data_IF_844697855805
#
_entry.id   IF_844697855805
#
_cell.length_a   1.000
_cell.length_b   1.000
_cell.length_c   1.000
_cell.angle_alpha   90.00
_cell.angle_beta   90.00
_cell.angle_gamma   90.00
#
_symmetry.space_group_name_H-M   'P 1'
#
loop_
_entity.id
_entity.type
_entity.pdbx_description
1 polymer ?
#
# COMPACT_ATOMS: atom_id res chain seq x y z
N UNK A 1 -17.30 -6.08 0.51
CA UNK A 1 -16.27 -5.61 0.64
C UNK A 1 -16.33 -4.89 -0.53
N UNK A 2 -15.29 -4.03 -0.15
CA UNK A 2 -15.17 -2.72 -0.99
C UNK A 2 -13.67 -2.69 -2.33
N UNK A 3 -14.11 -2.66 -3.08
CA UNK A 3 -13.25 -3.11 -3.94
C UNK A 3 -12.99 -1.82 -5.10
N UNK A 4 -11.41 -1.41 -4.67
CA UNK A 4 -11.28 -0.40 -5.29
C UNK A 4 -10.31 -0.31 -6.19
N UNK A 5 -9.89 0.84 -7.54
CA UNK A 5 -8.41 0.78 -7.80
C UNK A 5 -7.75 2.07 -8.46
N UNK A 6 -6.96 2.37 -8.40
CA UNK A 6 -6.11 3.55 -9.31
C UNK A 6 -4.87 3.79 -9.75
N UNK A 7 -4.47 4.29 -10.61
CA UNK A 7 -2.98 4.49 -10.82
C UNK A 7 -2.78 5.66 -10.35
N UNK A 8 -1.12 6.20 -10.51
CA UNK A 8 -0.66 6.91 -9.99
C UNK A 8 0.51 7.14 -11.46
N UNK A 9 1.11 7.99 -11.93
CA UNK A 9 2.13 8.88 -12.47
C UNK A 9 3.48 9.38 -11.71
N UNK A 10 4.32 9.02 -11.64
CA UNK A 10 5.79 9.52 -11.10
C UNK A 10 6.57 9.64 -12.21
N UNK A 11 7.47 10.46 -12.30
CA UNK A 11 8.57 10.92 -12.62
C UNK A 11 10.12 9.82 -12.42
N UNK A 12 9.99 9.39 -11.50
CA UNK A 12 10.80 8.11 -10.86
C UNK A 12 10.74 7.25 -11.59
N UNK A 13 12.18 6.57 -11.81
CA UNK A 13 11.96 5.06 -12.28
C UNK A 13 11.33 4.10 -11.97
N UNK A 14 11.32 2.75 -12.74
CA UNK A 14 10.24 2.15 -12.19
C UNK A 14 10.99 1.29 -10.57
N UNK A 15 12.09 1.16 -10.85
CA UNK A 15 12.98 0.70 -9.33
C UNK A 15 12.70 1.54 -8.77
N UNK A 16 13.10 2.91 -8.45
CA UNK A 16 13.10 4.09 -7.33
C UNK A 16 11.72 4.00 -6.98
N UNK A 17 10.54 3.96 -7.82
CA UNK A 17 9.17 3.99 -7.36
C UNK A 17 8.41 2.49 -6.63
N UNK A 18 9.02 1.22 -7.12
CA UNK A 18 9.36 0.06 -6.84
C UNK A 18 10.08 -0.10 -5.05
N UNK A 19 11.00 0.90 -4.74
CA UNK A 19 11.32 0.46 -3.47
C UNK A 19 10.98 1.40 -2.96
N UNK A 20 10.61 2.65 -3.10
CA UNK A 20 9.70 3.82 -2.15
C UNK A 20 8.69 3.09 -1.60
N UNK A 21 7.49 2.49 -2.82
CA UNK A 21 5.85 2.12 -2.46
C UNK A 21 6.64 0.53 -1.75
N UNK A 22 7.96 0.08 -1.22
CA UNK A 22 7.94 -1.34 -0.91
C UNK A 22 8.34 -1.41 0.24
N UNK A 23 8.32 0.71 0.80
CA UNK A 23 9.30 0.80 1.99
C UNK A 23 8.02 0.73 2.54
N UNK A 24 7.95 -0.68 3.40
CA UNK A 24 6.26 -0.72 4.18
C UNK A 24 6.13 0.20 5.57
N UNK A 25 7.49 0.71 6.24
CA UNK A 25 6.85 1.44 7.40
C UNK A 25 6.91 3.27 7.17
N UNK A 26 7.34 3.36 5.61
CA UNK A 26 6.79 4.86 5.25
C UNK A 26 5.42 4.89 5.01
N UNK A 27 4.50 3.94 4.92
CA UNK A 27 3.22 4.06 4.24
C UNK A 27 2.74 4.88 5.81
N UNK A 28 2.85 4.63 7.30
CA UNK A 28 2.54 5.20 7.91
C UNK A 28 2.65 6.97 8.38
N UNK A 29 3.67 7.27 7.76
CA UNK A 29 3.96 8.92 7.78
C UNK A 29 3.16 9.69 7.03
N UNK A 30 2.56 8.38 6.13
CA UNK A 30 0.99 8.91 4.94
C UNK A 30 -0.41 8.62 5.28
N UNK A 31 -0.57 8.00 6.42
CA UNK A 31 -2.02 7.31 7.06
C UNK A 31 -2.30 8.14 8.50
N UNK A 32 -2.78 8.64 8.87
CA UNK A 32 -2.89 9.60 10.14
C UNK A 32 -2.96 8.53 11.46
N UNK A 33 -2.47 8.80 12.69
CA UNK A 33 -3.04 7.86 13.61
C UNK A 33 -2.59 6.24 13.28
N UNK A 34 -1.17 6.09 12.56
CA UNK A 34 -0.93 4.91 12.20
C UNK A 34 0.35 4.42 12.00
N UNK A 35 0.75 3.51 12.66
CA UNK A 35 2.19 3.02 12.68
C UNK A 35 2.61 1.58 11.96
N UNK A 36 3.17 1.80 11.21
CA UNK A 36 3.73 0.42 9.93
C UNK A 36 4.92 -0.12 11.11
N UNK A 37 5.16 -1.29 10.91
CA UNK A 37 6.43 -2.38 11.42
C UNK A 37 6.62 -3.41 10.76
N UNK A 38 7.73 -3.56 10.35
CA UNK A 38 7.87 -4.96 9.82
C UNK A 38 8.15 -6.06 10.88
N UNK A 39 7.53 -6.97 10.12
CA UNK A 39 8.14 -8.65 11.65
C UNK A 39 9.07 -8.96 11.22
N UNK A 40 9.15 -9.16 9.63
CA UNK A 40 9.83 -10.19 9.04
C UNK A 40 11.33 -9.77 9.26
N UNK A 41 12.74 -10.22 9.40
CA UNK A 41 14.01 -9.42 8.82
C UNK A 41 13.69 -9.21 7.53
N UNK A 42 14.68 -8.17 6.93
CA UNK A 42 15.01 -8.08 5.83
C UNK A 42 15.45 -9.23 5.12
N UNK A 43 15.66 -9.42 3.87
CA UNK A 43 15.08 -8.34 2.93
C UNK A 43 13.95 -8.99 2.61
N UNK A 44 13.04 -8.00 1.99
CA UNK A 44 11.21 -8.29 1.84
C UNK A 44 11.40 -9.32 0.69
N UNK A 45 10.44 -10.46 0.71
CA UNK A 45 10.17 -11.50 0.34
C UNK A 45 8.52 -12.26 0.66
N UNK A 46 8.54 -13.34 -0.36
CA UNK A 46 7.14 -13.84 -0.22
C UNK A 46 7.40 -14.50 1.46
N UNK A 47 6.37 -14.31 2.65
CA UNK A 47 6.36 -14.52 3.93
C UNK A 47 6.58 -13.55 4.87
N UNK A 48 7.34 -11.93 4.41
CA UNK A 48 7.37 -10.84 4.61
C UNK A 48 6.42 -10.50 5.28
N UNK A 49 6.19 -10.02 6.89
CA UNK A 49 4.91 -9.73 7.24
C UNK A 49 4.83 -8.80 8.18
N UNK A 50 4.07 -7.48 7.83
CA UNK A 50 4.19 -6.00 8.56
C UNK A 50 3.10 -6.00 9.08
N UNK A 51 2.78 -5.08 10.03
CA UNK A 51 1.54 -4.83 10.85
C UNK A 51 1.81 -3.33 10.96
N UNK A 52 0.22 -2.89 10.34
CA UNK A 52 -0.43 -1.52 10.33
C UNK A 52 -1.42 -1.43 11.51
N UNK A 53 -0.61 -0.47 12.66
CA UNK A 53 -1.08 -0.53 13.83
C UNK A 53 -2.06 1.45 14.05
N UNK A 54 -3.33 1.06 13.88
CA UNK A 54 -4.27 2.30 13.75
C UNK A 54 -4.82 2.54 15.46
N UNK A 55 -4.08 3.50 16.25
CA UNK A 55 -4.72 4.04 17.37
C UNK A 55 -5.11 5.69 17.57
N UNK A 56 -6.09 5.52 18.50
CA UNK A 56 -6.32 6.96 19.05
C UNK A 56 -6.50 6.54 20.26
N UNK A 57 -5.51 6.75 21.13
CA UNK A 57 -5.45 6.96 22.69
C UNK A 57 -5.64 5.40 23.13
N UNK A 58 -6.34 4.51 23.99
CA UNK A 58 -6.50 3.50 24.65
C UNK A 58 -7.04 2.63 23.45
N UNK A 59 -7.61 3.17 22.31
CA UNK A 59 -8.56 2.23 21.29
C UNK A 59 -7.94 2.00 19.80
N UNK A 60 -7.41 0.41 19.58
CA UNK A 60 -6.59 0.57 18.56
C UNK A 60 -6.70 -0.65 17.65
N UNK A 61 -6.72 -1.11 16.74
CA UNK A 61 -5.96 -2.39 15.91
C UNK A 61 -5.11 -2.75 15.24
N UNK A 62 -4.36 -3.57 14.76
CA UNK A 62 -3.68 -3.84 14.11
C UNK A 62 -4.32 -4.73 12.84
N UNK A 63 -3.43 -4.52 11.52
CA UNK A 63 -3.66 -4.78 10.73
C UNK A 63 -2.60 -5.65 10.16
N UNK A 64 -2.09 -6.62 10.29
CA UNK A 64 -1.01 -7.48 9.66
C UNK A 64 -1.46 -7.97 8.43
N UNK A 65 -0.09 -7.67 7.55
CA UNK A 65 -0.32 -8.06 6.03
C UNK A 65 1.14 -9.19 6.21
N UNK A 66 0.84 -9.97 4.76
CA UNK A 66 1.45 -10.72 4.81
C UNK A 66 2.03 -10.48 2.90
N UNK A 67 3.40 -10.65 2.42
CA UNK A 67 3.73 -10.83 0.94
C UNK A 67 3.14 -11.90 0.64
N UNK A 68 2.58 -12.06 -0.12
CA UNK A 68 2.21 -13.85 -0.93
C UNK A 68 2.86 -13.71 -2.31
N UNK A 69 2.77 -12.20 -3.03
CA UNK A 69 3.52 -12.55 -4.07
C UNK A 69 4.59 -11.12 -4.66
N UNK A 70 5.48 -11.76 -4.73
CA UNK A 70 6.85 -10.36 -4.57
C UNK A 70 8.28 -10.62 -6.26
N UNK A 71 7.36 -9.80 -6.87
CA UNK A 71 8.68 -9.79 -7.90
C UNK A 71 9.12 -7.80 -8.21
N UNK A 72 9.74 -7.97 -7.69
CA UNK A 72 10.80 -6.38 -8.35
C UNK A 72 11.14 -6.17 -9.71
N UNK A 73 10.84 -4.94 -10.36
CA UNK A 73 10.87 -4.52 -11.35
C UNK A 73 12.30 -4.80 -11.74
N UNK A 74 12.43 -5.44 -13.45
CA UNK A 74 13.52 -6.02 -13.91
C UNK A 74 13.92 -4.94 -15.40
N UNK A 75 14.68 -4.05 -15.66
CA UNK A 75 14.45 -3.82 -16.93
C UNK A 75 13.38 -3.22 -17.19
N UNK A 76 12.71 -3.38 -18.37
CA UNK A 76 11.43 -2.80 -18.91
C UNK A 76 10.53 -4.04 -18.49
N UNK A 77 10.77 -4.98 -17.73
CA UNK A 77 9.17 -5.49 -17.13
C UNK A 77 8.51 -4.92 -15.59
N UNK A 78 7.65 -4.94 -15.16
CA UNK A 78 7.00 -4.57 -14.35
C UNK A 78 6.93 -5.01 -12.36
N UNK A 79 7.30 -4.35 -11.91
CA UNK A 79 7.19 -5.12 -10.68
C UNK A 79 6.00 -5.12 -10.22
N UNK A 80 5.46 -6.30 -9.19
CA UNK A 80 4.15 -6.87 -8.48
C UNK A 80 4.38 -7.38 -7.71
N UNK A 81 3.75 -7.03 -6.45
CA UNK A 81 3.83 -7.27 -5.27
C UNK A 81 2.01 -7.47 -4.46
N UNK A 82 1.35 -8.92 -4.57
CA UNK A 82 0.65 -9.28 -3.63
C UNK A 82 0.81 -8.98 -2.21
N UNK A 83 -0.35 -8.33 -1.37
CA UNK A 83 -0.15 -8.54 0.14
C UNK A 83 -1.56 -9.55 0.26
N UNK A 84 -2.13 -10.22 1.52
CA UNK A 84 -2.88 -10.58 1.85
C UNK A 84 -2.58 -10.17 3.40
N UNK A 85 -4.32 -9.60 4.27
CA UNK A 85 -4.52 -8.71 5.22
C UNK A 85 -4.89 -10.05 6.26
N UNK A 86 -4.06 -10.33 7.65
CA UNK A 86 -4.14 -11.11 7.97
C UNK A 86 -4.72 -11.18 9.69
N UNK A 87 -5.31 -9.49 9.46
CA UNK A 87 -5.95 -9.51 10.59
C UNK A 87 -7.73 -9.69 10.84
N UNK A 88 -8.36 -9.47 12.11
CA UNK A 88 -9.53 -9.82 12.72
C UNK A 88 -10.67 -8.61 12.17
N UNK A 89 -10.03 -7.71 11.92
CA UNK A 89 -10.99 -6.21 12.01
C UNK A 89 -10.60 -6.00 10.90
N UNK A 90 -9.75 -5.52 9.69
CA UNK A 90 -8.99 -5.56 8.29
C UNK A 90 -8.75 -6.52 7.86
N UNK A 91 -9.87 -7.09 6.93
CA UNK A 91 -9.76 -8.63 5.81
C UNK A 91 -9.50 -7.98 4.32
N UNK A 92 -9.33 -8.89 3.64
CA UNK A 92 -8.87 -8.20 2.34
C UNK A 92 -7.69 -8.60 1.72
N UNK A 93 -7.31 -7.99 0.83
CA UNK A 93 -5.68 -8.06 0.46
C UNK A 93 -5.77 -6.40 -0.68
N UNK A 94 -4.54 -6.37 -0.72
CA UNK A 94 -3.68 -5.76 -2.09
C UNK A 94 -3.22 -5.96 -2.85
N UNK A 95 -3.06 -5.56 -4.06
CA UNK A 95 -1.88 -5.87 -5.43
C UNK A 95 -1.73 -4.45 -5.72
N UNK A 96 -0.20 -4.41 -5.93
CA UNK A 96 0.02 -3.01 -6.52
C UNK A 96 1.60 -3.59 -7.50
N UNK A 97 0.70 -2.96 -9.24
CA UNK A 97 2.71 -3.00 -9.99
C UNK A 97 3.03 -1.96 -10.04
N UNK A 98 4.02 -1.86 -10.57
CA UNK A 98 5.02 -0.54 -10.77
C UNK A 98 5.94 -1.18 -12.50
N UNK A 99 5.38 0.01 -13.25
CA UNK A 99 5.25 -0.31 -14.40
C UNK A 99 6.44 0.89 -15.38
N UNK A 100 7.56 0.54 -15.67
CA UNK A 100 8.17 1.76 -16.38
C UNK A 100 7.11 2.04 -17.64
N UNK A 101 7.51 3.73 -18.14
CA UNK A 101 6.79 4.15 -18.60
C UNK A 101 7.98 4.72 -19.97
N UNK A 102 7.65 4.08 -21.23
CA UNK A 102 8.37 4.48 -22.69
C UNK A 102 8.72 5.94 -22.79
N UNK A 103 8.27 7.03 -22.23
CA UNK A 103 8.08 8.16 -22.12
C UNK A 103 9.15 8.74 -21.05
N UNK A 104 9.89 7.76 -20.09
CA UNK A 104 10.34 7.91 -19.02
C UNK A 104 9.21 8.11 -17.83
N UNK A 105 9.93 7.94 -16.77
CA UNK A 105 9.23 7.83 -15.33
C UNK A 105 8.63 5.97 -15.16
N UNK A 106 7.46 6.22 -14.26
CA UNK A 106 6.91 5.30 -14.21
C UNK A 106 5.35 5.38 -13.54
N UNK A 107 4.85 4.34 -13.49
CA UNK A 107 3.02 4.45 -13.23
C UNK A 107 2.84 3.39 -12.09
N UNK A 108 2.54 3.40 -10.73
CA UNK A 108 2.11 2.48 -9.81
C UNK A 108 0.59 2.51 -9.64
N UNK A 109 -0.10 0.97 -10.53
CA UNK A 109 -0.90 0.67 -10.34
C UNK A 109 -1.48 -0.02 -9.12
N UNK A 110 -2.52 0.09 -8.50
CA UNK A 110 -2.89 -0.11 -6.94
C UNK A 110 -4.75 -1.01 -7.38
N UNK A 111 -5.05 -2.12 -7.25
CA UNK A 111 -6.04 -2.33 -6.49
C UNK A 111 -5.92 -3.13 -5.21
N UNK A 112 -6.93 -3.47 -4.66
CA UNK A 112 -7.27 -3.38 -3.13
C UNK A 112 -8.48 -3.75 -2.82
N UNK A 113 -9.07 -4.87 -2.59
CA UNK A 113 -10.44 -4.86 -1.68
C UNK A 113 -9.92 -5.03 -0.65
N UNK A 114 -11.48 -4.59 0.35
CA UNK A 114 -11.28 -4.31 2.24
C UNK A 114 -12.06 -5.02 2.67
N UNK A 115 -12.33 -5.08 3.63
CA UNK A 115 -13.45 -5.51 4.71
C UNK A 115 -13.31 -4.86 5.90
N UNK A 116 -14.24 -4.38 6.66
CA UNK A 116 -13.95 -3.81 8.12
C UNK A 116 -14.52 -4.56 8.65
N UNK A 117 -14.35 -4.50 9.70
CA UNK A 117 -15.51 -5.70 10.89
C UNK A 117 -16.09 -4.81 11.42
N UNK A 118 -17.36 -5.07 11.61
CA UNK A 118 -18.83 -4.46 11.63
C UNK A 118 -19.48 -3.79 10.94
N UNK A 119 -19.12 -3.20 10.06
CA UNK A 119 -19.33 -2.20 8.94
C UNK A 119 -20.22 -2.70 7.75
N UNK A 120 -21.46 -2.52 8.13
CA UNK A 120 -22.67 -3.13 6.88
C UNK A 120 -22.36 -2.90 5.82
N UNK A 121 -22.38 -3.55 4.53
CA UNK A 121 -21.87 -3.60 3.49
C UNK A 121 -22.54 -2.61 2.65
N UNK A 122 -23.87 -1.60 2.97
CA UNK A 122 -24.25 -0.59 2.15
C UNK A 122 -23.32 0.40 2.31
N UNK A 123 -22.06 0.67 3.05
CA UNK A 123 -21.29 1.60 3.38
C UNK A 123 -19.90 1.44 2.34
N UNK A 124 -20.13 -0.28 1.85
CA UNK A 124 -18.93 -0.52 1.27
C UNK A 124 -18.52 0.22 -0.46
N UNK A 125 -19.57 1.22 -0.76
CA UNK A 125 -19.17 2.32 -1.80
C UNK A 125 -18.21 3.43 -0.91
N UNK A 126 -19.28 4.10 -0.34
CA UNK A 126 -18.56 5.31 0.80
C UNK A 126 -16.67 4.49 1.18
N UNK A 127 -16.29 3.53 1.85
CA UNK A 127 -15.65 2.95 2.26
C UNK A 127 -14.35 2.82 1.14
N UNK A 128 -14.71 2.26 -0.39
CA UNK A 128 -14.15 1.99 -1.40
C UNK A 128 -13.74 3.24 -2.19
N UNK A 129 -14.45 4.58 -2.12
CA UNK A 129 -14.03 6.16 -2.10
C UNK A 129 -13.21 6.73 -1.32
N UNK A 130 -13.27 6.55 -0.10
CA UNK A 130 -12.56 7.29 1.12
C UNK A 130 -11.25 6.02 0.87
N UNK A 131 -11.23 4.73 0.98
CA UNK A 131 -10.05 4.21 0.92
C UNK A 131 -8.88 4.60 -0.66
N UNK A 132 -10.01 4.49 -1.31
CA UNK A 132 -9.03 5.18 -2.79
C UNK A 132 -8.30 6.62 -2.87
N UNK A 133 -9.14 8.02 -2.10
CA UNK A 133 -8.87 8.66 -1.82
C UNK A 133 -7.12 8.76 -0.79
N UNK A 134 -7.45 7.76 0.72
CA UNK A 134 -6.29 7.93 0.92
C UNK A 134 -4.87 6.75 0.46
N UNK A 135 -5.51 5.76 -0.06
CA UNK A 135 -3.93 4.92 -0.56
C UNK A 135 -3.67 5.97 -1.81
N UNK A 136 -4.49 6.79 -2.77
CA UNK A 136 -4.38 7.36 -3.80
C UNK A 136 -2.96 8.25 -3.36
N UNK A 137 -3.09 9.00 -1.95
CA UNK A 137 -2.49 10.10 -1.13
C UNK A 137 -0.96 9.59 -0.62
N UNK A 138 -1.16 8.43 0.00
CA UNK A 138 -0.12 7.44 0.28
C UNK A 138 1.03 7.40 -0.72
N UNK A 139 0.43 6.91 -2.10
CA UNK A 139 1.04 6.40 -3.19
C UNK A 139 2.29 7.60 -3.82
N UNK A 140 1.00 9.18 -3.75
CA UNK A 140 1.30 10.09 -4.23
C UNK A 140 2.35 10.34 -3.21
N UNK A 141 2.74 10.59 -2.04
CA UNK A 141 3.60 10.78 -0.79
C UNK A 141 4.66 10.32 -1.12
N UNK A 142 4.55 8.62 -1.10
CA UNK A 142 6.22 8.05 -1.22
C UNK A 142 6.63 8.36 -2.14
N UNK A 143 5.77 8.19 -3.80
CA UNK A 143 6.74 8.86 -5.15
C UNK A 143 6.84 10.37 -5.13
N UNK A 144 6.56 11.40 -4.37
CA UNK A 144 7.13 12.57 -4.23
C UNK A 144 8.38 12.59 -4.93
N UNK A 145 9.45 13.37 -5.07
CA UNK A 145 10.44 13.89 -5.87
C UNK A 145 11.30 14.25 -4.99
N UNK A 146 10.57 15.31 -3.66
CA UNK A 146 11.71 15.87 -2.90
C UNK A 146 10.61 15.72 -1.49
N UNK A 147 11.60 16.22 -0.20
CA UNK A 147 10.83 15.81 0.66
C UNK A 147 9.99 16.57 0.94
N UNK A 148 8.41 16.74 1.90
CA UNK A 148 7.75 18.02 2.05
C UNK A 148 9.03 18.69 2.89
N UNK A 149 8.88 20.13 2.34
CA UNK A 149 9.62 21.00 3.61
C UNK A 149 8.95 21.31 4.59
N UNK A 150 9.62 21.48 5.75
CA UNK A 150 9.48 21.69 6.90
C UNK A 150 8.63 22.91 7.06
#
# INVERSE_FOLDING_TARGET
MALFRFARRTSLPAAEAWRRVTTWERHGEAVPLTRVTVRTPPPTRVGTVFVARSALGPLGFDDPMEVVDWRPPQGASPGRCRLEKRGSFVTGWAEFEVRPSSAGGSTVLWQEELAVRWLPRLFDGVLAFAARRMFGRVVDRLTATAPPTA
#
